data_IF_308678914553
#
_entry.id   IF_308678914553
#
_cell.length_a   1.000
_cell.length_b   1.000
_cell.length_c   1.000
_cell.angle_alpha   90.00
_cell.angle_beta   90.00
_cell.angle_gamma   90.00
#
_symmetry.space_group_name_H-M   'P 1'
#
loop_
_entity.id
_entity.type
_entity.pdbx_description
1 polymer ?
#
# COMPACT_ATOMS: atom_id res chain seq x y z
N UNK A 1 -42.66 -61.15 0.42
CA UNK A 1 -42.32 -59.84 -0.18
C UNK A 1 -41.61 -58.71 0.71
N UNK A 2 -39.84 -58.53 0.65
CA UNK A 2 -39.44 -57.44 1.63
C UNK A 2 -39.10 -56.08 0.62
N UNK A 3 -39.66 -55.19 1.05
CA UNK A 3 -39.25 -54.14 0.21
C UNK A 3 -38.28 -53.46 0.75
N UNK A 4 -36.58 -53.06 0.55
CA UNK A 4 -35.90 -52.44 0.72
C UNK A 4 -35.58 -50.84 0.82
N UNK A 5 -35.69 -50.09 1.31
CA UNK A 5 -35.65 -49.05 1.70
C UNK A 5 -34.45 -48.22 1.49
N UNK A 6 -33.79 -48.15 0.40
CA UNK A 6 -32.50 -47.16 -0.11
C UNK A 6 -32.50 -45.85 0.55
N UNK A 7 -32.20 -45.76 1.62
CA UNK A 7 -31.55 -44.69 2.09
C UNK A 7 -30.13 -43.83 1.43
N UNK A 8 -30.63 -42.76 0.45
CA UNK A 8 -29.70 -41.88 -0.21
C UNK A 8 -29.46 -41.25 0.91
N UNK A 9 -27.81 -40.78 1.59
CA UNK A 9 -27.57 -39.92 1.81
C UNK A 9 -26.69 -38.68 1.19
N UNK A 10 -27.75 -37.80 1.13
CA UNK A 10 -26.86 -36.43 0.49
C UNK A 10 -26.11 -35.73 0.99
N UNK A 11 -24.65 -36.13 0.88
CA UNK A 11 -23.87 -35.16 1.35
C UNK A 11 -23.59 -34.07 1.10
N UNK A 12 -23.96 -33.13 1.54
CA UNK A 12 -24.08 -31.75 1.76
C UNK A 12 -22.18 -31.39 1.79
N UNK A 13 -22.13 -31.18 0.81
CA UNK A 13 -20.53 -30.63 0.22
C UNK A 13 -20.59 -28.86 1.02
N UNK A 14 -20.26 -28.83 2.47
CA UNK A 14 -19.93 -27.71 3.03
C UNK A 14 -18.60 -26.84 2.27
N UNK A 15 -19.70 -25.94 1.40
CA UNK A 15 -18.22 -24.69 0.72
C UNK A 15 -17.99 -23.70 1.64
N UNK A 16 -16.57 -23.91 2.56
CA UNK A 16 -16.00 -23.02 3.65
C UNK A 16 -16.24 -21.34 2.50
N UNK A 17 -16.48 -20.50 3.28
CA UNK A 17 -16.36 -19.36 2.41
C UNK A 17 -15.00 -18.85 2.23
N UNK A 18 -14.28 -19.10 0.35
CA UNK A 18 -13.03 -18.48 0.58
C UNK A 18 -13.37 -17.18 1.28
N UNK A 19 -12.57 -16.65 2.06
CA UNK A 19 -12.19 -15.64 2.93
C UNK A 19 -10.70 -14.61 1.75
N UNK A 20 -10.87 -13.81 1.47
CA UNK A 20 -9.72 -12.74 1.07
C UNK A 20 -8.37 -13.22 1.42
N UNK A 21 -7.28 -13.90 1.14
CA UNK A 21 -6.15 -13.63 1.85
C UNK A 21 -5.78 -12.11 2.17
N UNK A 22 -5.03 -12.48 3.77
CA UNK A 22 -4.77 -11.05 3.98
C UNK A 22 -3.25 -10.64 3.68
N UNK A 23 -2.79 -9.92 3.38
CA UNK A 23 -1.50 -9.40 3.15
C UNK A 23 -0.99 -7.64 4.07
N UNK A 24 0.30 -8.09 4.59
CA UNK A 24 1.26 -6.92 5.11
C UNK A 24 1.98 -6.83 4.03
N UNK A 25 1.73 -5.38 3.96
CA UNK A 25 2.57 -4.69 3.09
C UNK A 25 4.08 -4.31 3.44
N UNK A 26 4.91 -4.89 2.63
CA UNK A 26 6.49 -5.23 3.41
C UNK A 26 6.68 -3.58 2.77
N UNK A 27 7.64 -3.20 4.05
CA UNK A 27 7.68 -1.96 4.31
C UNK A 27 8.85 -1.60 3.73
N UNK A 28 9.98 -2.82 2.82
CA UNK A 28 11.56 -2.03 2.13
C UNK A 28 10.64 -1.97 1.15
N UNK A 29 9.77 -2.93 0.37
CA UNK A 29 9.64 -2.87 -1.31
C UNK A 29 8.07 -2.38 -1.45
N UNK A 30 7.63 -1.64 -0.71
CA UNK A 30 6.90 -0.52 -0.72
C UNK A 30 6.73 1.10 -0.47
N UNK A 31 6.71 1.57 -1.92
CA UNK A 31 7.34 3.31 -1.75
C UNK A 31 6.33 3.91 -2.57
N UNK A 32 6.05 5.59 -2.22
CA UNK A 32 5.32 5.70 -3.38
C UNK A 32 6.69 7.59 -3.42
N UNK A 33 6.62 7.48 -5.26
CA UNK A 33 7.61 8.84 -5.90
C UNK A 33 6.32 9.60 -6.52
N UNK A 34 6.77 11.24 -5.65
CA UNK A 34 5.94 11.77 -6.19
C UNK A 34 6.90 12.91 -7.03
N UNK A 35 6.13 13.73 -8.15
CA UNK A 35 7.17 14.48 -9.25
C UNK A 35 6.23 15.66 -9.34
N UNK A 36 6.94 16.89 -9.29
CA UNK A 36 6.27 18.61 -9.83
C UNK A 36 6.83 19.17 -10.44
N UNK A 37 6.27 19.92 -11.38
CA UNK A 37 7.16 21.43 -11.79
C UNK A 37 7.51 22.19 -10.98
N UNK A 38 8.87 22.61 -11.22
CA UNK A 38 9.50 23.72 -10.59
C UNK A 38 9.53 25.06 -11.54
N UNK A 39 8.91 25.64 -11.64
CA UNK A 39 8.82 27.17 -12.53
C UNK A 39 8.86 26.92 -14.08
N UNK A 40 8.46 25.48 -14.49
CA UNK A 40 8.84 24.88 -15.68
C UNK A 40 10.75 24.22 -15.84
N UNK A 41 11.56 24.95 -15.22
CA UNK A 41 12.83 24.64 -15.57
C UNK A 41 13.37 23.27 -15.41
N UNK A 42 12.65 22.82 -14.16
CA UNK A 42 12.82 21.06 -13.37
C UNK A 42 11.68 20.72 -12.89
N UNK A 43 11.97 19.23 -12.97
CA UNK A 43 10.89 18.43 -12.54
C UNK A 43 11.59 17.60 -11.39
N UNK A 44 11.65 18.27 -9.81
CA UNK A 44 11.93 17.36 -8.42
C UNK A 44 11.49 16.25 -8.09
N UNK A 45 11.56 15.38 -7.56
CA UNK A 45 11.19 14.48 -7.08
C UNK A 45 11.29 14.28 -5.15
N UNK A 46 10.53 13.44 -4.90
CA UNK A 46 10.12 12.84 -3.57
C UNK A 46 10.18 11.52 -3.25
N UNK A 47 10.53 10.99 -2.21
CA UNK A 47 10.07 9.49 -2.47
C UNK A 47 9.71 9.57 -0.66
N UNK A 48 8.36 8.79 -0.42
CA UNK A 48 7.65 8.11 0.55
C UNK A 48 8.19 7.10 0.63
N UNK A 49 8.97 6.46 1.94
CA UNK A 49 9.55 4.79 1.88
C UNK A 49 8.74 4.78 3.53
N UNK A 50 8.79 3.27 3.66
CA UNK A 50 8.86 2.54 4.63
C UNK A 50 6.96 2.89 4.81
N UNK A 51 5.93 2.62 3.85
CA UNK A 51 4.68 2.57 3.60
C UNK A 51 4.27 1.26 4.23
N UNK A 52 3.39 1.42 5.44
CA UNK A 52 2.87 0.32 6.07
C UNK A 52 1.31 0.18 5.52
N UNK A 53 0.66 -1.09 5.74
CA UNK A 53 -0.71 -1.50 5.83
C UNK A 53 -1.00 -2.58 5.73
N UNK A 54 -2.23 -2.92 4.80
CA UNK A 54 -2.84 -4.26 4.81
C UNK A 54 -3.83 -4.66 3.59
N UNK A 55 -3.93 -5.50 3.17
CA UNK A 55 -4.55 -5.61 2.05
C UNK A 55 -4.89 -6.86 2.34
N UNK A 56 -6.60 -6.42 1.96
CA UNK A 56 -7.58 -8.00 1.85
C UNK A 56 -7.97 -8.60 0.13
N UNK A 57 -6.98 -9.31 -0.12
CA UNK A 57 -7.24 -9.37 -1.97
C UNK A 57 -7.25 -11.43 -1.99
N UNK A 58 -8.81 -11.24 -3.22
CA UNK A 58 -8.68 -12.34 -3.25
C UNK A 58 -8.43 -12.11 -5.41
N UNK A 59 -7.69 -12.44 -6.44
CA UNK A 59 -7.91 -12.75 -7.36
C UNK A 59 -8.78 -13.21 -8.35
N UNK A 60 -9.38 -13.76 -7.64
CA UNK A 60 -10.58 -14.24 -8.30
C UNK A 60 -11.71 -13.46 -8.03
N UNK A 61 -11.61 -12.79 -6.60
CA UNK A 61 -13.09 -11.42 -6.51
C UNK A 61 -11.84 -10.44 -6.56
N UNK A 62 -11.47 -9.69 -7.25
CA UNK A 62 -10.77 -8.31 -7.13
C UNK A 62 -11.65 -7.44 -6.60
N UNK A 63 -12.81 -7.40 -6.89
CA UNK A 63 -14.07 -6.20 -5.94
C UNK A 63 -13.98 -5.99 -4.84
N UNK A 64 -13.74 -7.20 -3.71
CA UNK A 64 -13.96 -7.12 -2.67
C UNK A 64 -12.61 -7.12 -2.16
N UNK A 65 -12.13 -6.52 -2.36
CA UNK A 65 -10.73 -6.30 -1.77
C UNK A 65 -10.80 -4.81 -1.28
N UNK A 66 -9.94 -4.80 -0.23
CA UNK A 66 -9.63 -3.60 0.52
C UNK A 66 -7.98 -3.53 0.62
N UNK A 67 -7.83 -2.17 1.02
CA UNK A 67 -6.47 -1.70 1.53
C UNK A 67 -6.87 -0.57 2.03
N UNK A 68 -5.48 -0.16 3.37
CA UNK A 68 -5.45 0.54 4.63
C UNK A 68 -3.90 0.81 4.46
N UNK A 69 -3.67 2.07 4.02
CA UNK A 69 -2.04 2.36 4.58
C UNK A 69 -2.12 3.53 4.94
N UNK A 70 -0.99 3.38 5.68
CA UNK A 70 -0.23 4.59 6.56
C UNK A 70 1.31 4.94 6.00
N UNK A 71 1.01 6.38 5.64
CA UNK A 71 2.28 6.99 4.65
C UNK A 71 3.36 7.68 5.98
N UNK A 72 4.22 7.63 6.59
CA UNK A 72 5.15 7.96 7.81
C UNK A 72 5.47 9.47 6.69
N UNK A 73 5.06 10.24 7.33
CA UNK A 73 5.72 11.38 6.78
C UNK A 73 7.37 11.95 7.15
N UNK A 74 7.61 11.03 8.15
CA UNK A 74 9.36 11.33 8.74
C UNK A 74 10.18 10.38 7.73
N UNK A 75 9.43 9.50 6.34
CA UNK A 75 10.35 9.03 6.20
C UNK A 75 10.21 9.32 4.61
N UNK A 76 10.03 10.84 4.92
CA UNK A 76 9.86 11.86 2.80
C UNK A 76 10.95 12.16 3.03
N UNK A 77 11.79 11.98 1.56
CA UNK A 77 13.25 12.23 1.41
C UNK A 77 13.00 12.80 -0.10
N UNK A 78 13.26 13.69 -0.75
CA UNK A 78 13.68 14.37 -1.76
C UNK A 78 15.26 14.20 -2.41
N UNK A 79 16.19 13.55 -1.04
CA UNK A 79 17.71 13.93 -1.68
C UNK A 79 18.72 14.91 -1.04
N UNK A 80 17.65 16.21 -1.29
CA UNK A 80 17.79 17.48 -1.00
C UNK A 80 17.97 17.89 0.59
N UNK A 81 18.90 18.00 1.72
CA UNK A 81 18.32 18.31 3.04
C UNK A 81 17.75 19.57 3.52
N UNK A 82 18.04 20.52 2.76
CA UNK A 82 17.12 21.87 3.13
C UNK A 82 15.37 21.97 2.49
N UNK A 83 15.69 20.81 1.16
CA UNK A 83 14.29 20.91 0.43
C UNK A 83 13.12 19.72 1.48
N UNK A 84 13.81 18.61 1.92
CA UNK A 84 13.19 18.11 2.80
C UNK A 84 12.71 18.62 4.19
N UNK A 85 13.68 19.38 4.66
CA UNK A 85 13.30 20.25 5.91
C UNK A 85 11.98 21.40 5.51
N UNK A 86 11.67 21.75 4.72
CA UNK A 86 11.04 23.00 3.90
C UNK A 86 9.64 22.34 3.62
N UNK A 87 9.25 20.85 3.35
CA UNK A 87 8.62 19.78 3.23
C UNK A 87 8.36 19.53 4.61
N UNK A 88 8.71 18.85 5.39
CA UNK A 88 8.61 18.64 6.70
C UNK A 88 8.06 19.83 7.68
N UNK A 89 8.11 21.32 7.07
CA UNK A 89 7.77 22.47 7.55
C UNK A 89 6.15 22.81 8.29
N UNK A 90 5.39 23.10 8.91
CA UNK A 90 4.80 23.90 8.41
C UNK A 90 3.87 23.95 7.61
N UNK A 91 4.56 25.10 6.87
CA UNK A 91 4.59 25.87 5.43
C UNK A 91 3.66 24.49 4.48
N UNK A 92 4.28 23.02 4.96
CA UNK A 92 3.84 22.36 3.83
C UNK A 92 3.47 20.52 4.50
N UNK A 93 3.56 19.67 4.92
CA UNK A 93 3.05 18.63 5.52
C UNK A 93 2.92 18.71 6.82
N UNK A 94 3.93 19.82 7.45
CA UNK A 94 3.50 19.84 9.22
C UNK A 94 4.03 18.41 9.62
N UNK A 95 5.10 18.18 10.01
CA UNK A 95 5.13 16.47 10.48
C UNK A 95 5.14 16.60 11.42
N UNK A 96 5.33 17.80 12.51
CA UNK A 96 4.81 17.47 14.33
C UNK A 96 3.50 17.68 14.59
N UNK A 97 2.47 18.42 13.58
CA UNK A 97 1.31 18.29 13.52
C UNK A 97 0.65 16.86 12.76
N UNK A 98 1.01 16.36 11.54
CA UNK A 98 0.56 15.25 11.00
C UNK A 98 1.89 14.42 10.41
N UNK A 99 1.84 13.44 11.66
CA UNK A 99 2.97 12.95 11.34
C UNK A 99 2.46 11.44 10.13
N UNK A 100 1.83 10.99 9.78
CA UNK A 100 1.61 10.22 8.55
C UNK A 100 0.17 11.03 7.96
N UNK A 101 0.42 10.62 6.42
CA UNK A 101 -0.89 10.52 5.70
C UNK A 101 -1.18 9.24 6.02
N UNK A 102 -2.30 9.03 5.32
CA UNK A 102 -3.06 7.66 5.21
C UNK A 102 -4.27 7.38 3.87
N UNK A 103 -4.25 6.11 3.71
CA UNK A 103 -5.65 6.27 2.28
C UNK A 103 -5.97 4.64 2.82
N UNK A 104 -7.29 4.79 2.46
CA UNK A 104 -8.55 3.75 3.16
C UNK A 104 -9.08 3.85 1.24
N UNK A 105 -9.10 2.41 1.11
CA UNK A 105 -9.88 2.24 0.06
C UNK A 105 -11.36 1.79 0.08
N UNK A 106 -12.05 2.47 -0.76
CA UNK A 106 -13.91 2.57 -0.25
C UNK A 106 -14.46 1.92 -1.81
N UNK A 107 -13.48 1.52 -2.45
CA UNK A 107 -14.17 0.86 -3.93
C UNK A 107 -13.21 0.33 -5.05
N UNK A 108 -13.54 -0.95 -4.87
CA UNK A 108 -12.31 -1.34 -6.16
C UNK A 108 -13.25 -1.97 -7.38
N UNK A 109 -13.05 -1.58 -8.45
CA UNK A 109 -13.26 -1.81 -9.58
C UNK A 109 -12.64 -2.76 -10.59
N UNK A 110 -13.23 -4.35 -11.40
CA UNK A 110 -12.08 -4.28 -12.46
C UNK A 110 -11.98 -3.39 -13.60
N UNK A 111 -10.90 -3.15 -14.48
CA UNK A 111 -11.36 -2.92 -15.59
C UNK A 111 -11.11 -3.98 -17.22
N UNK A 112 -11.30 -3.98 -18.25
CA UNK A 112 -11.02 -4.41 -19.69
C UNK A 112 -9.81 -5.41 -19.62
N UNK A 113 -9.09 -4.68 -18.93
CA UNK A 113 -7.39 -5.74 -18.88
C UNK A 113 -7.51 -6.62 -17.56
N UNK A 114 -7.41 -7.70 -17.30
CA UNK A 114 -7.33 -8.55 -16.38
C UNK A 114 -6.36 -8.17 -15.25
N UNK A 115 -5.46 -7.61 -15.48
CA UNK A 115 -4.20 -7.59 -14.15
C UNK A 115 -4.32 -5.93 -14.05
N UNK A 116 -5.59 -5.06 -14.01
CA UNK A 116 -5.94 -3.91 -13.85
C UNK A 116 -7.10 -3.68 -13.38
N UNK A 117 -6.88 -2.38 -11.89
CA UNK A 117 -8.22 -2.33 -11.19
C UNK A 117 -8.27 -0.86 -11.14
N UNK A 118 -9.81 -0.01 -10.62
CA UNK A 118 -9.25 1.35 -10.20
C UNK A 118 -9.52 0.85 -8.85
N UNK A 119 -9.05 1.35 -7.97
CA UNK A 119 -9.18 1.94 -6.79
C UNK A 119 -9.63 2.79 -5.91
N UNK A 120 -10.60 3.28 -5.84
CA UNK A 120 -10.99 4.93 -5.43
C UNK A 120 -10.95 4.51 -3.46
N UNK A 121 -10.21 5.86 -3.15
CA UNK A 121 -10.02 5.51 -1.74
C UNK A 121 -10.15 7.12 -0.96
N UNK A 122 -10.37 7.19 0.44
CA UNK A 122 -9.64 8.51 1.23
C UNK A 122 -8.35 8.65 1.46
N UNK A 123 -7.82 9.97 0.99
CA UNK A 123 -6.31 9.72 1.39
C UNK A 123 -6.68 10.88 2.38
N UNK A 124 -6.09 11.17 3.31
CA UNK A 124 -5.74 12.05 3.92
C UNK A 124 -4.34 12.46 4.48
N UNK A 125 -4.05 13.88 4.02
CA UNK A 125 -3.07 14.30 4.01
C UNK A 125 -3.07 15.61 4.79
N UNK A 126 -1.79 15.60 6.02
CA UNK A 126 -2.17 16.81 6.79
C UNK A 126 -3.42 17.58 7.40
N UNK A 127 -4.35 16.37 7.56
CA UNK A 127 -5.54 16.26 8.20
C UNK A 127 -6.76 16.61 7.05
N UNK A 128 -6.70 16.64 6.11
CA UNK A 128 -7.60 17.03 4.81
C UNK A 128 -7.89 15.60 4.18
N UNK A 129 -9.00 15.15 4.10
CA UNK A 129 -9.26 13.85 3.37
C UNK A 129 -9.77 14.75 2.05
N UNK A 130 -9.03 13.60 0.99
CA UNK A 130 -10.43 13.79 0.14
C UNK A 130 -10.30 12.73 -0.90
N UNK A 131 -11.47 12.24 -1.73
CA UNK A 131 -11.53 10.75 -2.61
C UNK A 131 -10.76 10.90 -3.71
N UNK A 132 -9.66 10.01 -3.65
CA UNK A 132 -8.84 9.48 -4.75
C UNK A 132 -8.69 8.54 -5.39
N UNK A 133 -8.71 8.54 -7.32
CA UNK A 133 -8.60 7.16 -7.90
C UNK A 133 -7.34 6.52 -8.20
N UNK A 134 -7.03 5.31 -7.78
CA UNK A 134 -5.78 4.78 -8.40
C UNK A 134 -5.91 3.48 -9.58
N UNK A 135 -5.10 3.57 -10.88
CA UNK A 135 -4.69 3.18 -11.62
C UNK A 135 -3.69 1.64 -11.19
N UNK A 136 -4.54 0.95 -10.94
CA UNK A 136 -3.51 -0.11 -10.22
C UNK A 136 -3.45 -1.13 -11.21
N UNK A 137 -2.00 -1.36 -11.13
CA UNK A 137 -1.55 -2.95 -11.90
C UNK A 137 -1.24 -3.77 -11.12
N UNK A 138 -1.81 -5.01 -11.47
CA UNK A 138 -1.48 -6.61 -10.51
C UNK A 138 -0.06 -7.00 -11.34
N UNK A 139 0.85 -6.64 -10.71
CA UNK A 139 1.81 -7.28 -11.53
C UNK A 139 2.40 -8.57 -11.11
N UNK A 140 1.75 -9.11 -10.15
CA UNK A 140 2.48 -10.55 -9.79
C UNK A 140 1.33 -11.05 -8.47
N UNK A 141 0.42 -12.18 -8.60
CA UNK A 141 0.05 -13.11 -7.23
C UNK A 141 0.78 -14.46 -7.71
N UNK A 142 1.60 -15.07 -6.24
CA UNK A 142 2.43 -16.19 -6.34
C UNK A 142 2.95 -16.29 -4.95
N UNK A 143 4.59 -16.70 -5.54
CA UNK A 143 5.02 -17.13 -4.37
C UNK A 143 6.47 -16.57 -3.89
N UNK A 144 6.92 -16.26 -2.88
CA UNK A 144 8.12 -15.78 -2.76
C UNK A 144 9.39 -16.36 -2.91
N UNK A 145 10.87 -16.21 -4.22
CA UNK A 145 11.42 -17.37 -4.35
C UNK A 145 12.24 -17.87 -3.53
N UNK A 146 12.69 -17.24 -2.66
CA UNK A 146 13.64 -16.74 -1.30
C UNK A 146 12.79 -17.77 -0.59
N UNK A 147 11.81 -16.79 0.22
CA UNK A 147 10.83 -16.93 1.56
C UNK A 147 9.73 -18.18 1.28
N UNK A 148 9.78 -18.65 -0.05
CA UNK A 148 8.42 -19.80 -0.17
C UNK A 148 7.01 -18.64 0.59
N UNK A 149 6.92 -17.63 0.36
CA UNK A 149 5.54 -17.08 0.98
C UNK A 149 4.70 -16.58 0.20
N UNK A 150 3.62 -16.72 0.56
CA UNK A 150 2.66 -15.98 -0.36
C UNK A 150 2.82 -14.50 -0.70
N UNK A 151 2.51 -14.12 -1.66
CA UNK A 151 3.11 -12.44 -2.01
C UNK A 151 2.53 -12.00 -3.19
N UNK A 152 1.52 -11.04 -3.37
CA UNK A 152 1.44 -10.16 -4.29
C UNK A 152 2.13 -8.77 -4.53
N UNK A 153 2.27 -8.26 -5.92
CA UNK A 153 2.95 -7.07 -6.40
C UNK A 153 2.12 -5.89 -7.18
N UNK A 154 2.23 -5.01 -6.90
CA UNK A 154 1.07 -4.23 -7.28
C UNK A 154 2.02 -2.45 -7.49
N UNK A 155 1.24 -1.92 -9.19
CA UNK A 155 1.87 -0.63 -9.40
C UNK A 155 0.81 0.51 -9.81
N UNK A 156 0.87 1.76 -8.99
CA UNK A 156 -0.69 2.81 -9.18
C UNK A 156 -0.01 3.82 -9.02
N UNK A 157 0.18 4.44 -10.79
CA UNK A 157 0.25 5.76 -10.80
C UNK A 157 -1.16 6.70 -10.42
N UNK A 158 -1.06 7.73 -10.08
CA UNK A 158 -2.17 8.96 -10.02
C UNK A 158 -1.71 10.35 -10.42
N UNK A 159 -2.95 11.24 -10.45
CA UNK A 159 -2.34 12.66 -10.28
C UNK A 159 -2.83 13.35 -9.60
N UNK A 160 -2.96 13.80 -8.74
CA UNK A 160 -3.44 14.50 -7.36
C UNK A 160 -3.12 16.24 -7.80
N UNK A 161 -3.96 16.96 -7.11
CA UNK A 161 -3.62 18.50 -6.78
C UNK A 161 -3.34 18.36 -5.38
N UNK A 162 -2.10 18.96 -5.41
CA UNK A 162 -1.70 19.35 -4.07
C UNK A 162 -2.31 20.34 -2.81
N UNK A 163 -2.70 21.18 -3.59
CA UNK A 163 -3.20 22.75 -2.82
C UNK A 163 -5.32 21.88 -2.52
N UNK A 164 -5.50 20.68 -2.30
CA UNK A 164 -6.74 20.48 -2.36
C UNK A 164 -6.73 19.49 -0.98
N UNK A 165 -5.38 19.60 -0.62
CA UNK A 165 -4.60 19.31 0.64
C UNK A 165 -4.09 19.74 1.59
N UNK A 166 -4.33 21.42 1.53
CA UNK A 166 -3.71 22.80 2.32
C UNK A 166 -2.22 22.64 1.84
N UNK A 167 -1.41 21.93 0.94
CA UNK A 167 -0.25 21.89 0.06
C UNK A 167 0.35 23.20 -1.52
N UNK A 168 -0.83 24.04 -0.89
CA UNK A 168 -0.89 24.86 -2.21
C UNK A 168 0.17 25.97 -2.79
N UNK A 169 1.17 26.05 -1.52
CA UNK A 169 2.13 26.92 -1.10
C UNK A 169 2.97 27.04 -2.51
N UNK A 170 3.05 28.49 -3.63
CA UNK A 170 3.80 28.92 -4.17
C UNK A 170 2.86 28.31 -5.38
N UNK A 171 1.84 27.99 -5.75
CA UNK A 171 0.96 27.61 -6.96
C UNK A 171 0.31 28.77 -7.37
N UNK A 172 0.72 29.45 -8.95
CA UNK A 172 1.39 28.23 -9.74
C UNK A 172 2.53 27.95 -10.58
N UNK A 173 3.18 29.07 -9.61
CA UNK A 173 4.97 28.95 -10.12
C UNK A 173 5.50 27.49 -9.67
N UNK A 174 4.93 26.79 -8.84
CA UNK A 174 5.99 25.41 -8.28
C UNK A 174 4.22 24.86 -8.79
N UNK A 175 3.97 23.75 -9.42
CA UNK A 175 2.91 23.35 -10.08
C UNK A 175 1.94 22.68 -9.38
N UNK A 176 0.57 23.07 -9.37
CA UNK A 176 -0.62 22.14 -8.33
C UNK A 176 -0.87 20.51 -8.63
N UNK A 177 -0.75 20.35 -9.87
CA UNK A 177 -0.80 19.28 -10.14
C UNK A 177 0.57 18.64 -10.12
N UNK A 178 0.82 17.13 -9.09
CA UNK A 178 1.94 16.28 -8.67
C UNK A 178 1.75 14.88 -9.36
N UNK A 179 2.68 14.14 -9.91
CA UNK A 179 2.39 12.92 -10.22
C UNK A 179 3.00 12.23 -9.31
N UNK A 180 2.05 11.29 -9.07
CA UNK A 180 2.40 10.06 -7.88
C UNK A 180 2.64 8.71 -8.80
N UNK A 181 3.74 7.66 -8.39
CA UNK A 181 4.09 6.76 -8.18
C UNK A 181 4.17 5.75 -7.52
N UNK A 182 3.05 4.91 -7.37
CA UNK A 182 3.52 3.62 -6.15
C UNK A 182 3.27 2.22 -6.76
N UNK A 183 4.64 1.56 -6.27
CA UNK A 183 5.27 0.30 -6.05
C UNK A 183 5.00 -0.75 -4.53
N UNK A 184 3.89 -1.91 -4.73
CA UNK A 184 3.97 -1.86 -3.67
C UNK A 184 3.92 -3.58 -3.38
N UNK A 185 4.54 -4.38 -2.65
CA UNK A 185 4.78 -5.79 -2.08
C UNK A 185 3.14 -5.79 -1.21
N UNK A 186 2.97 -6.69 -0.89
CA UNK A 186 2.19 -7.49 0.20
C UNK A 186 2.39 -8.77 0.18
N UNK A 187 2.98 -9.29 1.41
CA UNK A 187 3.19 -10.40 1.85
C UNK A 187 2.08 -11.22 2.46
N UNK A 188 1.91 -12.59 2.53
CA UNK A 188 0.62 -13.04 3.01
C UNK A 188 0.96 -12.76 4.99
N UNK A 189 0.08 -12.41 5.62
CA UNK A 189 -0.17 -11.44 7.05
C UNK A 189 0.61 -12.34 7.85
N UNK A 190 0.24 -14.20 8.01
CA UNK A 190 0.89 -14.48 8.68
C UNK A 190 2.33 -15.16 8.68
N UNK A 191 2.37 -15.53 7.71
CA UNK A 191 3.87 -15.41 7.31
C UNK A 191 4.80 -14.95 7.35
N UNK A 192 4.57 -13.73 6.80
CA UNK A 192 5.13 -12.40 6.97
C UNK A 192 5.65 -12.04 8.93
N UNK A 193 4.38 -12.09 9.80
CA UNK A 193 4.65 -12.32 11.19
C UNK A 193 5.50 -12.97 11.62
N UNK A 194 5.18 -14.28 11.04
CA UNK A 194 6.42 -15.57 11.45
C UNK A 194 7.46 -15.20 11.33
N UNK A 195 8.16 -14.87 10.30
CA UNK A 195 9.39 -14.28 9.18
C UNK A 195 9.85 -13.06 10.68
N UNK A 196 8.82 -11.86 10.37
CA UNK A 196 9.73 -11.01 11.66
C UNK A 196 10.08 -11.32 13.02
N UNK A 197 9.31 -12.20 13.56
CA UNK A 197 9.37 -13.17 14.57
C UNK A 197 10.67 -13.85 14.79
N UNK A 198 11.17 -14.65 13.95
CA UNK A 198 12.33 -15.76 13.62
C UNK A 198 13.45 -14.16 13.20
N UNK A 199 13.43 -13.30 12.29
CA UNK A 199 14.50 -12.08 12.11
C UNK A 199 15.04 -11.96 13.61
N UNK A 200 13.72 -11.12 14.51
CA UNK A 200 14.06 -10.68 15.78
C UNK A 200 14.71 -11.57 16.49
N UNK A 201 14.59 -12.64 16.89
CA UNK A 201 15.26 -14.18 17.55
C UNK A 201 16.54 -14.11 17.36
N UNK A 202 16.89 -14.20 16.01
CA UNK A 202 18.54 -14.15 15.32
C UNK A 202 19.13 -13.05 15.60
N UNK A 203 19.03 -12.28 15.53
CA UNK A 203 19.24 -10.84 15.61
C UNK A 203 19.94 -10.24 17.38
N UNK A 204 18.51 -11.02 17.97
CA UNK A 204 18.95 -11.06 19.82
C UNK A 204 19.99 -12.23 20.00
N UNK A 205 20.00 -12.93 19.27
CA UNK A 205 21.00 -13.97 19.40
C UNK A 205 22.32 -14.00 19.06
N UNK A 206 22.40 -12.89 17.86
CA UNK A 206 23.96 -12.63 17.28
C UNK A 206 24.08 -11.61 18.70
N UNK A 207 23.41 -10.34 18.59
CA UNK A 207 23.31 -9.59 19.33
C UNK A 207 24.70 -9.83 20.93
N UNK A 208 23.51 -10.65 21.56
CA UNK A 208 23.95 -11.74 22.36
C UNK A 208 25.61 -12.35 22.84
N UNK A 209 25.82 -13.14 21.35
CA UNK A 209 27.28 -13.36 21.25
C UNK A 209 28.28 -12.73 21.17
N UNK A 210 27.75 -11.41 20.39
CA UNK A 210 28.90 -10.29 19.95
C UNK A 210 29.26 -9.62 21.21
N UNK A 211 28.59 -9.73 22.83
CA UNK A 211 29.12 -9.58 23.69
C UNK A 211 29.81 -10.53 24.43
N UNK A 212 29.69 -11.58 24.40
CA UNK A 212 31.24 -12.57 25.26
C UNK A 212 32.21 -12.38 24.86
#
# INVERSE_FOLDING_TARGET
MIRRFAFAVAAALATAPLWATTYTLEPNHTQGTVRWSHLDFSYPTAQFSRVEGTLDFDPMMPPQASVMVTIPIVNLTSGIPDLDDDLRSPAFFDLAKYPNATFHSTRVETTAMANQLKVTGDLTVRGITRPVTLDVTINKVGTTPRMHMPAVGFDAPATLKRAEFGLGKFVPQVSDEVTLHITAQGDEATAYAARMKADAAEEAAQAAAAKK
#
